data_IF_862542459381
#
_entry.id   IF_862542459381
#
_cell.length_a   1.000
_cell.length_b   1.000
_cell.length_c   1.000
_cell.angle_alpha   90.00
_cell.angle_beta   90.00
_cell.angle_gamma   90.00
#
_symmetry.space_group_name_H-M   'P 1'
#
loop_
_entity.id
_entity.type
_entity.pdbx_description
1 polymer ?
2 non-polymer ?
3 non-polymer ?
4 non-polymer ?
5 water ?
#
# COMPACT_ATOMS: atom_id res chain seq x y z
N UNK A 23 -10.18 -19.17 -25.33
CA UNK A 23 -8.92 -18.90 -24.65
C UNK A 23 -8.89 -19.61 -23.31
N UNK A 24 -7.70 -20.08 -22.93
CA UNK A 24 -7.55 -20.87 -21.70
C UNK A 24 -6.27 -20.55 -20.97
N UNK A 25 -6.33 -20.64 -19.64
CA UNK A 25 -5.13 -20.69 -18.84
C UNK A 25 -4.50 -22.07 -18.94
N UNK A 26 -3.23 -22.13 -19.33
CA UNK A 26 -2.52 -23.41 -19.46
C UNK A 26 -1.59 -23.69 -18.30
N UNK A 27 -1.14 -22.64 -17.63
CA UNK A 27 -0.28 -22.88 -16.47
C UNK A 27 -0.33 -21.65 -15.60
N UNK A 28 0.02 -21.85 -14.33
CA UNK A 28 0.17 -20.73 -13.41
C UNK A 28 1.17 -21.14 -12.37
N UNK A 29 2.07 -20.25 -12.02
CA UNK A 29 3.11 -20.61 -11.07
C UNK A 29 3.45 -19.47 -10.13
N UNK A 30 3.96 -19.82 -8.95
CA UNK A 30 4.31 -18.85 -7.94
C UNK A 30 5.83 -18.82 -7.86
N UNK A 31 6.38 -17.61 -8.02
CA UNK A 31 7.82 -17.39 -7.96
C UNK A 31 8.12 -16.64 -6.67
N UNK A 32 9.06 -17.15 -5.90
CA UNK A 32 9.45 -16.57 -4.60
C UNK A 32 10.92 -16.17 -4.71
N UNK A 33 11.22 -14.93 -4.35
CA UNK A 33 12.60 -14.43 -4.47
C UNK A 33 12.85 -13.43 -3.34
N UNK A 34 14.12 -13.35 -2.91
CA UNK A 34 14.49 -12.40 -1.82
C UNK A 34 15.70 -11.51 -2.22
N UNK A 35 15.49 -10.57 -3.13
CA UNK A 35 16.58 -9.67 -3.54
C UNK A 35 16.69 -8.52 -2.53
N UNK A 36 16.97 -8.84 -1.27
CA UNK A 36 17.02 -7.82 -0.23
C UNK A 36 15.85 -7.95 0.75
N UNK A 37 14.70 -8.39 0.23
CA UNK A 37 13.53 -8.72 1.07
C UNK A 37 12.66 -9.66 0.24
N UNK A 38 11.72 -10.36 0.88
CA UNK A 38 10.94 -11.38 0.15
C UNK A 38 9.81 -10.79 -0.70
N UNK A 39 9.73 -11.28 -1.94
CA UNK A 39 8.61 -10.97 -2.84
C UNK A 39 8.06 -12.27 -3.43
N UNK A 40 6.73 -12.33 -3.49
CA UNK A 40 6.03 -13.47 -4.07
C UNK A 40 5.23 -12.96 -5.26
N UNK A 41 5.33 -13.68 -6.40
CA UNK A 41 4.74 -13.25 -7.66
C UNK A 41 3.99 -14.41 -8.32
N UNK A 42 2.76 -14.18 -8.77
CA UNK A 42 2.05 -15.17 -9.58
C UNK A 42 2.21 -14.86 -11.06
N UNK A 43 2.49 -15.89 -11.86
CA UNK A 43 2.52 -15.75 -13.33
C UNK A 43 1.47 -16.70 -13.90
N UNK A 44 0.53 -16.15 -14.68
CA UNK A 44 -0.52 -16.94 -15.36
C UNK A 44 -0.19 -16.95 -16.84
N UNK A 45 -0.19 -18.13 -17.45
CA UNK A 45 0.17 -18.27 -18.88
C UNK A 45 -1.02 -18.78 -19.67
N UNK A 46 -1.33 -18.12 -20.78
CA UNK A 46 -2.46 -18.52 -21.63
C UNK A 46 -1.99 -19.39 -22.78
N UNK A 47 -2.96 -20.01 -23.44
CA UNK A 47 -2.66 -20.92 -24.56
C UNK A 47 -2.20 -20.20 -25.80
N UNK A 48 -2.35 -18.89 -25.83
CA UNK A 48 -1.77 -18.07 -26.87
C UNK A 48 -0.41 -17.48 -26.46
N UNK A 49 0.19 -18.01 -25.41
CA UNK A 49 1.48 -17.53 -24.96
C UNK A 49 1.54 -16.17 -24.26
N UNK A 50 0.47 -15.37 -24.29
CA UNK A 50 0.42 -14.14 -23.48
C UNK A 50 0.41 -14.57 -22.01
N UNK A 51 1.15 -13.84 -21.17
CA UNK A 51 1.13 -14.13 -19.74
C UNK A 51 0.90 -12.84 -19.01
N UNK A 52 0.51 -12.99 -17.75
CA UNK A 52 0.32 -11.86 -16.86
C UNK A 52 0.91 -12.18 -15.50
N UNK A 53 1.32 -11.13 -14.78
CA UNK A 53 1.83 -11.34 -13.42
C UNK A 53 1.13 -10.46 -12.42
N UNK A 54 1.10 -10.91 -11.16
CA UNK A 54 0.48 -10.20 -10.06
C UNK A 54 1.30 -10.36 -8.80
N UNK A 55 1.33 -9.32 -7.97
CA UNK A 55 2.02 -9.44 -6.67
C UNK A 55 1.14 -10.27 -5.69
N UNK A 56 1.83 -11.14 -4.95
CA UNK A 56 1.20 -11.94 -3.90
C UNK A 56 1.95 -11.80 -2.60
N UNK A 57 2.74 -10.74 -2.42
CA UNK A 57 3.57 -10.65 -1.19
C UNK A 57 2.76 -10.20 0.03
N UNK A 58 2.85 -10.96 1.14
CA UNK A 58 2.20 -10.61 2.42
C UNK A 58 3.26 -10.61 3.48
N UNK A 59 3.75 -9.39 3.82
CA UNK A 59 4.99 -9.25 4.60
C UNK A 59 4.89 -9.98 5.91
N UNK A 60 5.84 -10.85 6.16
CA UNK A 60 5.92 -11.54 7.44
C UNK A 60 5.06 -12.80 7.54
N UNK A 61 4.28 -13.11 6.50
CA UNK A 61 3.50 -14.37 6.42
C UNK A 61 3.56 -14.95 5.01
N UNK A 62 4.66 -14.71 4.28
CA UNK A 62 4.65 -14.88 2.83
C UNK A 62 4.28 -16.27 2.34
N UNK A 63 4.81 -17.33 2.97
CA UNK A 63 4.63 -18.68 2.51
C UNK A 63 3.15 -19.19 2.69
N UNK A 64 2.40 -18.56 3.57
CA UNK A 64 0.98 -18.96 3.72
C UNK A 64 0.20 -18.62 2.43
N UNK A 65 0.56 -17.53 1.77
CA UNK A 65 -0.04 -17.16 0.47
C UNK A 65 0.45 -18.10 -0.61
N UNK A 66 1.73 -18.46 -0.59
CA UNK A 66 2.24 -19.40 -1.58
C UNK A 66 1.41 -20.69 -1.56
N UNK A 67 1.15 -21.21 -0.35
CA UNK A 67 0.36 -22.42 -0.23
C UNK A 67 -1.11 -22.18 -0.66
N UNK A 68 -1.70 -21.07 -0.22
CA UNK A 68 -3.07 -20.77 -0.63
C UNK A 68 -3.20 -20.83 -2.16
N UNK A 69 -2.24 -20.25 -2.86
CA UNK A 69 -2.23 -20.29 -4.32
C UNK A 69 -1.91 -21.66 -4.87
N UNK A 70 -0.77 -22.24 -4.48
CA UNK A 70 -0.35 -23.48 -5.10
C UNK A 70 -1.25 -24.66 -4.80
N UNK A 71 -1.76 -24.72 -3.56
CA UNK A 71 -2.43 -25.92 -3.11
C UNK A 71 -3.92 -25.84 -3.33
N UNK A 72 -4.47 -24.66 -3.55
CA UNK A 72 -5.94 -24.48 -3.64
C UNK A 72 -6.39 -23.71 -4.89
N UNK A 73 -5.82 -22.55 -5.18
CA UNK A 73 -6.41 -21.71 -6.23
C UNK A 73 -5.88 -22.05 -7.63
N UNK A 74 -4.57 -22.22 -7.77
CA UNK A 74 -3.99 -22.51 -9.08
C UNK A 74 -4.61 -23.76 -9.74
N UNK A 75 -4.81 -24.88 -8.99
CA UNK A 75 -5.43 -26.04 -9.65
C UNK A 75 -6.82 -25.76 -10.26
N UNK A 76 -7.56 -24.81 -9.69
CA UNK A 76 -8.85 -24.37 -10.25
C UNK A 76 -8.71 -23.46 -11.45
N UNK A 77 -7.65 -22.65 -11.50
CA UNK A 77 -7.46 -21.74 -12.63
C UNK A 77 -7.24 -22.45 -13.94
N UNK A 78 -6.52 -23.58 -13.88
CA UNK A 78 -6.10 -24.23 -15.10
C UNK A 78 -7.34 -24.60 -15.94
N UNK A 79 -7.28 -24.22 -17.22
CA UNK A 79 -8.35 -24.50 -18.16
C UNK A 79 -9.43 -23.43 -18.22
N UNK A 80 -9.42 -22.47 -17.30
CA UNK A 80 -10.45 -21.44 -17.33
C UNK A 80 -10.13 -20.37 -18.35
N UNK A 81 -11.16 -19.63 -18.77
CA UNK A 81 -10.97 -18.55 -19.73
C UNK A 81 -10.44 -17.33 -18.91
N UNK A 82 -9.21 -16.87 -19.18
CA UNK A 82 -8.65 -15.75 -18.41
C UNK A 82 -9.40 -14.43 -18.65
N UNK A 83 -10.18 -14.35 -19.73
CA UNK A 83 -10.92 -13.10 -19.96
C UNK A 83 -12.04 -12.85 -18.95
N UNK A 84 -12.45 -13.91 -18.27
CA UNK A 84 -13.55 -13.82 -17.28
C UNK A 84 -13.03 -13.35 -15.92
N UNK A 85 -12.54 -12.13 -15.87
CA UNK A 85 -11.92 -11.62 -14.64
C UNK A 85 -12.95 -11.56 -13.50
N UNK A 86 -14.11 -10.98 -13.76
CA UNK A 86 -15.13 -10.85 -12.73
C UNK A 86 -15.59 -12.23 -12.25
N UNK A 87 -15.84 -13.17 -13.17
CA UNK A 87 -16.35 -14.48 -12.74
C UNK A 87 -15.31 -15.16 -11.85
N UNK A 88 -14.04 -15.08 -12.24
CA UNK A 88 -13.00 -15.73 -11.46
C UNK A 88 -12.88 -15.03 -10.09
N UNK A 89 -13.01 -13.70 -10.04
CA UNK A 89 -12.90 -12.98 -8.76
C UNK A 89 -13.98 -13.44 -7.83
N UNK A 90 -15.22 -13.51 -8.33
CA UNK A 90 -16.33 -13.93 -7.50
C UNK A 90 -16.16 -15.38 -7.08
N UNK A 91 -15.74 -16.23 -8.01
CA UNK A 91 -15.56 -17.66 -7.76
C UNK A 91 -14.62 -17.81 -6.56
N UNK A 92 -13.49 -17.12 -6.56
CA UNK A 92 -12.58 -17.27 -5.41
C UNK A 92 -13.03 -16.52 -4.17
N UNK A 93 -13.57 -15.31 -4.32
CA UNK A 93 -14.00 -14.54 -3.14
C UNK A 93 -15.10 -15.26 -2.40
N UNK A 94 -16.15 -15.70 -3.11
CA UNK A 94 -17.28 -16.38 -2.48
C UNK A 94 -16.94 -17.86 -2.23
N UNK A 95 -16.24 -18.47 -3.19
CA UNK A 95 -16.02 -19.92 -3.17
C UNK A 95 -15.11 -20.41 -2.05
N UNK A 96 -14.25 -19.55 -1.53
CA UNK A 96 -13.43 -19.91 -0.35
C UNK A 96 -14.31 -20.26 0.84
N UNK A 97 -15.55 -19.75 0.89
CA UNK A 97 -16.53 -20.03 1.97
C UNK A 97 -16.23 -19.20 3.22
N UNK A 98 -14.99 -19.32 3.72
CA UNK A 98 -14.45 -18.42 4.76
C UNK A 98 -14.01 -17.16 4.02
N UNK A 99 -14.69 -16.04 4.23
CA UNK A 99 -14.45 -14.90 3.35
C UNK A 99 -13.46 -13.87 3.89
N UNK A 100 -12.86 -13.12 2.97
CA UNK A 100 -11.99 -11.98 3.31
C UNK A 100 -10.71 -12.52 3.91
N UNK A 101 -9.96 -11.63 4.55
CA UNK A 101 -8.75 -12.03 5.28
C UNK A 101 -7.45 -11.81 4.53
N UNK A 102 -6.36 -11.53 5.24
CA UNK A 102 -5.10 -11.14 4.58
C UNK A 102 -4.58 -12.18 3.61
N UNK A 103 -4.62 -13.47 3.96
CA UNK A 103 -3.96 -14.48 3.13
C UNK A 103 -4.76 -14.70 1.87
N UNK A 104 -6.06 -14.97 2.01
CA UNK A 104 -6.89 -15.23 0.83
C UNK A 104 -7.05 -14.02 -0.07
N UNK A 105 -7.15 -12.81 0.49
CA UNK A 105 -7.30 -11.64 -0.34
C UNK A 105 -6.04 -11.26 -1.08
N UNK A 106 -4.87 -11.59 -0.54
CA UNK A 106 -3.59 -11.36 -1.24
C UNK A 106 -3.49 -12.38 -2.37
N UNK A 107 -3.86 -13.65 -2.12
CA UNK A 107 -3.85 -14.64 -3.20
C UNK A 107 -4.78 -14.20 -4.31
N UNK A 108 -6.00 -13.76 -3.96
CA UNK A 108 -6.95 -13.33 -4.98
C UNK A 108 -6.45 -12.08 -5.70
N UNK A 109 -5.81 -11.14 -4.99
CA UNK A 109 -5.20 -9.99 -5.65
C UNK A 109 -4.19 -10.39 -6.72
N UNK A 110 -3.38 -11.40 -6.43
CA UNK A 110 -2.33 -11.81 -7.36
C UNK A 110 -3.01 -12.30 -8.66
N UNK A 111 -4.05 -13.12 -8.51
CA UNK A 111 -4.81 -13.61 -9.68
C UNK A 111 -5.46 -12.46 -10.45
N UNK A 112 -6.13 -11.56 -9.73
CA UNK A 112 -6.85 -10.50 -10.40
C UNK A 112 -5.91 -9.59 -11.16
N UNK A 113 -4.76 -9.23 -10.57
CA UNK A 113 -3.82 -8.34 -11.27
C UNK A 113 -3.24 -9.07 -12.48
N UNK A 114 -2.88 -10.35 -12.33
CA UNK A 114 -2.32 -11.06 -13.48
C UNK A 114 -3.34 -11.13 -14.61
N UNK A 115 -4.63 -11.31 -14.30
CA UNK A 115 -5.64 -11.33 -15.36
C UNK A 115 -5.87 -9.96 -15.98
N UNK A 116 -5.84 -8.88 -15.20
CA UNK A 116 -5.94 -7.56 -15.85
C UNK A 116 -4.71 -7.29 -16.72
N UNK A 117 -3.53 -7.75 -16.29
CA UNK A 117 -2.30 -7.63 -17.08
C UNK A 117 -2.50 -8.34 -18.43
N UNK A 118 -3.01 -9.57 -18.39
CA UNK A 118 -3.35 -10.29 -19.64
C UNK A 118 -4.36 -9.54 -20.48
N UNK A 119 -5.45 -9.06 -19.90
CA UNK A 119 -6.51 -8.40 -20.67
C UNK A 119 -5.96 -7.14 -21.38
N UNK A 120 -5.14 -6.36 -20.67
CA UNK A 120 -4.55 -5.20 -21.30
C UNK A 120 -3.56 -5.57 -22.40
N UNK A 121 -2.77 -6.61 -22.21
CA UNK A 121 -1.89 -7.07 -23.28
C UNK A 121 -2.72 -7.55 -24.48
N UNK A 122 -3.84 -8.26 -24.25
CA UNK A 122 -4.70 -8.70 -25.39
C UNK A 122 -5.29 -7.49 -26.14
N UNK A 123 -5.64 -6.44 -25.41
CA UNK A 123 -6.10 -5.19 -25.99
C UNK A 123 -5.02 -4.36 -26.60
N UNK A 124 -3.75 -4.75 -26.37
CA UNK A 124 -2.59 -3.93 -26.76
C UNK A 124 -2.64 -2.50 -26.23
N UNK A 125 -2.96 -2.39 -24.94
CA UNK A 125 -3.06 -1.09 -24.25
C UNK A 125 -2.35 -1.13 -22.92
N UNK A 126 -1.76 0.00 -22.51
CA UNK A 126 -1.39 0.12 -21.09
C UNK A 126 -2.65 -0.03 -20.25
N UNK A 127 -2.50 -0.63 -19.06
CA UNK A 127 -3.66 -0.97 -18.23
C UNK A 127 -4.52 0.26 -17.95
N UNK A 128 -3.92 1.43 -17.68
CA UNK A 128 -4.78 2.58 -17.35
C UNK A 128 -5.81 2.90 -18.42
N UNK A 129 -5.52 2.56 -19.68
CA UNK A 129 -6.50 2.81 -20.73
C UNK A 129 -7.75 1.96 -20.56
N UNK A 130 -7.58 0.72 -20.10
CA UNK A 130 -8.74 -0.17 -19.89
C UNK A 130 -9.63 0.27 -18.78
N UNK A 131 -9.08 0.99 -17.79
CA UNK A 131 -9.83 1.40 -16.64
C UNK A 131 -10.69 2.62 -16.92
N UNK A 132 -10.40 3.29 -18.04
CA UNK A 132 -11.09 4.52 -18.35
C UNK A 132 -10.16 5.63 -18.80
N UNK A 133 -8.86 5.38 -18.93
CA UNK A 133 -7.95 6.38 -19.51
C UNK A 133 -7.34 7.32 -18.45
N UNK A 134 -6.41 8.15 -18.90
CA UNK A 134 -5.74 8.98 -17.93
C UNK A 134 -6.55 10.20 -17.51
N UNK A 135 -6.45 10.49 -16.23
CA UNK A 135 -7.13 11.62 -15.61
C UNK A 135 -6.15 12.71 -15.20
N UNK A 136 -4.86 12.49 -15.37
CA UNK A 136 -3.85 13.46 -14.87
C UNK A 136 -2.56 13.20 -15.66
N UNK A 137 -1.62 14.17 -15.64
CA UNK A 137 -0.39 14.03 -16.40
C UNK A 137 0.72 13.46 -15.56
N UNK A 138 0.55 13.47 -14.24
CA UNK A 138 1.64 13.08 -13.34
C UNK A 138 0.99 12.65 -12.03
N UNK A 139 1.66 11.77 -11.29
CA UNK A 139 1.11 11.18 -10.07
C UNK A 139 1.96 11.58 -8.85
N UNK A 140 1.37 12.40 -7.97
CA UNK A 140 2.11 12.87 -6.80
C UNK A 140 2.47 11.70 -5.88
N UNK A 141 3.73 11.72 -5.38
CA UNK A 141 4.16 10.69 -4.45
C UNK A 141 4.65 11.36 -3.14
N UNK A 142 4.86 10.53 -2.13
CA UNK A 142 5.62 11.02 -0.94
C UNK A 142 6.66 10.00 -0.55
N UNK A 143 7.70 10.50 0.12
CA UNK A 143 8.79 9.69 0.62
C UNK A 143 8.87 9.82 2.13
N UNK A 144 9.92 9.19 2.65
CA UNK A 144 10.24 9.15 4.07
C UNK A 144 11.24 10.23 4.47
N UNK A 145 11.07 10.68 5.69
CA UNK A 145 12.17 11.38 6.38
C UNK A 145 12.09 10.92 7.83
N UNK A 146 13.09 10.12 8.22
CA UNK A 146 13.13 9.53 9.57
C UNK A 146 14.41 9.94 10.24
N UNK A 147 14.34 10.33 11.50
CA UNK A 147 15.55 10.53 12.27
C UNK A 147 15.41 10.07 13.70
N UNK A 148 16.56 9.77 14.31
CA UNK A 148 16.59 9.28 15.69
C UNK A 148 16.34 10.42 16.66
N UNK A 149 16.57 11.66 16.19
CA UNK A 149 16.31 12.85 16.97
C UNK A 149 15.92 14.01 16.05
N UNK A 150 15.66 15.18 16.60
CA UNK A 150 15.15 16.28 15.77
C UNK A 150 16.16 16.77 14.75
N UNK A 151 17.43 16.94 15.14
CA UNK A 151 18.38 17.43 14.17
C UNK A 151 18.50 16.47 13.00
N UNK A 152 18.56 15.19 13.30
CA UNK A 152 18.64 14.22 12.22
C UNK A 152 17.36 14.14 11.38
N UNK A 153 16.20 14.34 12.01
CA UNK A 153 14.96 14.37 11.25
C UNK A 153 14.99 15.53 10.26
N UNK A 154 15.41 16.71 10.70
CA UNK A 154 15.49 17.89 9.83
C UNK A 154 16.42 17.63 8.65
N UNK A 155 17.57 17.00 8.91
CA UNK A 155 18.46 16.61 7.81
C UNK A 155 17.80 15.62 6.85
N UNK A 156 17.03 14.66 7.37
CA UNK A 156 16.36 13.70 6.50
C UNK A 156 15.30 14.40 5.63
N UNK A 157 14.65 15.43 6.16
CA UNK A 157 13.68 16.19 5.36
C UNK A 157 14.44 16.94 4.22
N UNK A 158 15.59 17.55 4.51
CA UNK A 158 16.39 18.21 3.48
C UNK A 158 16.78 17.21 2.41
N UNK A 159 17.23 16.02 2.79
CA UNK A 159 17.66 14.99 1.80
C UNK A 159 16.47 14.57 0.95
N UNK A 160 15.28 14.44 1.54
CA UNK A 160 14.08 14.06 0.77
C UNK A 160 13.70 15.15 -0.21
N UNK A 161 13.77 16.41 0.22
CA UNK A 161 13.45 17.53 -0.66
C UNK A 161 14.46 17.57 -1.82
N UNK A 162 15.73 17.29 -1.52
CA UNK A 162 16.75 17.34 -2.56
C UNK A 162 16.58 16.21 -3.58
N UNK A 163 15.83 15.18 -3.23
CA UNK A 163 15.51 14.15 -4.22
C UNK A 163 14.31 14.48 -5.07
N UNK A 164 13.71 15.65 -4.87
CA UNK A 164 12.61 16.16 -5.68
C UNK A 164 11.22 15.92 -5.12
N UNK A 165 11.12 15.34 -3.92
CA UNK A 165 9.78 15.09 -3.35
C UNK A 165 9.08 16.37 -2.87
N UNK A 166 7.79 16.48 -3.18
CA UNK A 166 6.93 17.57 -2.81
C UNK A 166 6.09 17.26 -1.59
N UNK A 167 6.25 16.03 -1.10
CA UNK A 167 5.45 15.55 0.02
C UNK A 167 6.33 14.56 0.77
N UNK A 168 6.35 14.72 2.09
CA UNK A 168 7.32 14.01 2.93
C UNK A 168 6.65 13.57 4.21
N UNK A 169 6.74 12.29 4.52
CA UNK A 169 6.28 11.74 5.81
C UNK A 169 7.38 11.91 6.81
N UNK A 170 7.10 12.50 7.96
CA UNK A 170 8.10 12.81 8.96
C UNK A 170 7.87 11.94 10.19
N UNK A 171 8.91 11.23 10.60
CA UNK A 171 8.90 10.39 11.81
C UNK A 171 10.17 10.70 12.56
N UNK A 172 10.07 10.86 13.87
CA UNK A 172 11.21 11.23 14.69
C UNK A 172 11.22 10.38 15.94
N UNK A 173 12.42 9.95 16.37
CA UNK A 173 12.55 9.27 17.64
C UNK A 173 12.11 10.15 18.79
N UNK A 174 11.63 9.53 19.86
CA UNK A 174 11.10 10.26 21.00
C UNK A 174 12.07 10.15 22.17
N UNK A 175 12.45 11.30 22.79
CA UNK A 175 13.38 11.22 23.93
C UNK A 175 12.78 10.34 25.04
N UNK A 176 13.60 9.49 25.67
CA UNK A 176 13.11 8.60 26.70
C UNK A 176 12.45 7.31 26.21
N UNK A 177 12.34 7.14 24.89
CA UNK A 177 11.90 5.87 24.32
C UNK A 177 13.07 5.19 23.57
N UNK A 196 14.80 -12.43 11.78
CA UNK A 196 14.24 -13.78 11.61
C UNK A 196 12.97 -13.98 12.45
N UNK A 197 12.96 -13.50 13.70
CA UNK A 197 11.76 -13.55 14.54
C UNK A 197 11.49 -12.11 14.95
N UNK A 198 10.27 -11.79 15.42
CA UNK A 198 9.95 -10.37 15.71
C UNK A 198 10.87 -9.70 16.76
N UNK A 199 11.37 -8.53 16.40
CA UNK A 199 12.06 -7.64 17.33
C UNK A 199 10.98 -7.07 18.24
N UNK A 200 11.38 -6.67 19.44
CA UNK A 200 10.40 -6.16 20.43
C UNK A 200 10.72 -4.70 20.72
N UNK A 201 9.85 -3.78 20.29
CA UNK A 201 10.01 -2.35 20.58
C UNK A 201 9.32 -1.99 21.88
N UNK A 202 9.72 -0.88 22.49
CA UNK A 202 9.06 -0.43 23.71
C UNK A 202 8.42 0.94 23.37
N UNK A 203 7.31 1.25 24.03
CA UNK A 203 6.51 2.41 23.63
C UNK A 203 5.96 3.14 24.84
N UNK A 204 5.95 4.48 24.78
CA UNK A 204 5.25 5.36 25.75
C UNK A 204 4.40 6.33 24.99
N UNK A 205 3.08 6.20 25.09
CA UNK A 205 2.15 7.14 24.46
C UNK A 205 2.37 8.59 24.98
N UNK A 206 2.50 8.73 26.28
CA UNK A 206 2.53 10.07 26.84
C UNK A 206 3.74 10.88 26.39
N UNK A 207 4.90 10.20 26.34
CA UNK A 207 6.10 10.89 25.86
C UNK A 207 5.97 11.29 24.39
N UNK A 208 5.42 10.41 23.57
CA UNK A 208 5.18 10.70 22.16
C UNK A 208 4.24 11.91 21.97
N UNK A 209 3.10 11.92 22.67
CA UNK A 209 2.12 13.02 22.47
C UNK A 209 2.68 14.36 22.90
N UNK A 210 3.55 14.35 23.92
CA UNK A 210 4.16 15.60 24.42
C UNK A 210 5.20 16.16 23.48
N UNK A 211 5.82 15.30 22.66
CA UNK A 211 6.99 15.70 21.87
C UNK A 211 6.71 15.91 20.40
N UNK A 212 5.92 15.05 19.81
CA UNK A 212 5.76 15.09 18.38
C UNK A 212 5.25 16.42 17.76
N UNK A 213 4.39 17.18 18.46
CA UNK A 213 4.03 18.48 17.84
C UNK A 213 5.22 19.42 17.69
N UNK A 214 6.19 19.33 18.58
CA UNK A 214 7.38 20.20 18.50
C UNK A 214 8.21 19.84 17.26
N UNK A 215 8.19 18.58 16.86
CA UNK A 215 8.88 18.16 15.64
C UNK A 215 8.25 18.85 14.43
N UNK A 216 6.92 18.83 14.33
CA UNK A 216 6.26 19.51 13.20
C UNK A 216 6.41 21.03 13.25
N UNK A 217 6.41 21.62 14.44
CA UNK A 217 6.73 23.04 14.54
C UNK A 217 8.11 23.35 13.97
N UNK A 218 9.10 22.52 14.28
CA UNK A 218 10.47 22.78 13.79
C UNK A 218 10.56 22.55 12.29
N UNK A 219 9.90 21.53 11.75
CA UNK A 219 9.92 21.28 10.33
C UNK A 219 9.27 22.44 9.60
N UNK A 220 8.12 22.93 10.06
CA UNK A 220 7.50 24.12 9.40
C UNK A 220 8.39 25.35 9.51
N UNK A 221 9.09 25.54 10.63
CA UNK A 221 9.91 26.73 10.76
C UNK A 221 11.05 26.70 9.76
N UNK A 222 11.66 25.54 9.56
CA UNK A 222 12.80 25.46 8.64
C UNK A 222 12.37 25.37 7.17
N UNK A 223 11.31 24.64 6.86
CA UNK A 223 10.99 24.32 5.47
C UNK A 223 9.79 25.06 4.89
N UNK A 224 9.07 25.80 5.73
CA UNK A 224 7.96 26.62 5.25
C UNK A 224 6.66 25.83 5.03
N UNK A 225 5.62 26.53 4.56
CA UNK A 225 4.24 26.00 4.47
C UNK A 225 3.90 25.25 3.19
N UNK A 226 4.74 25.32 2.17
CA UNK A 226 4.31 24.79 0.88
C UNK A 226 4.53 23.28 0.75
N UNK A 227 5.53 22.78 1.45
CA UNK A 227 5.83 21.34 1.40
C UNK A 227 4.68 20.54 2.08
N UNK A 228 4.25 19.44 1.47
CA UNK A 228 3.20 18.62 2.10
C UNK A 228 3.84 17.72 3.14
N UNK A 229 3.27 17.71 4.36
CA UNK A 229 3.87 16.91 5.45
C UNK A 229 2.86 15.89 5.91
N UNK A 230 3.34 14.68 6.12
CA UNK A 230 2.51 13.55 6.55
C UNK A 230 3.06 12.96 7.83
N UNK A 231 2.19 12.32 8.63
CA UNK A 231 2.67 11.61 9.81
C UNK A 231 1.89 10.34 9.99
N UNK A 232 2.60 9.26 10.33
CA UNK A 232 2.00 7.94 10.57
C UNK A 232 2.07 7.64 12.08
N UNK A 233 0.90 7.59 12.71
CA UNK A 233 0.80 7.30 14.15
C UNK A 233 1.00 5.83 14.41
N UNK A 234 0.77 5.00 13.38
CA UNK A 234 1.09 3.58 13.47
C UNK A 234 0.37 2.87 14.61
N UNK A 235 -0.93 3.18 14.75
CA UNK A 235 -1.90 2.39 15.54
C UNK A 235 -1.79 2.54 17.02
N UNK A 236 -1.01 3.51 17.53
CA UNK A 236 -0.61 3.45 18.92
C UNK A 236 -1.53 4.15 19.91
N UNK A 237 -2.51 4.93 19.41
CA UNK A 237 -3.31 5.77 20.31
C UNK A 237 -4.71 5.24 20.53
N UNK A 238 -5.37 5.73 21.56
CA UNK A 238 -6.84 5.58 21.67
C UNK A 238 -7.50 6.75 20.98
N UNK A 239 -8.80 6.67 20.67
CA UNK A 239 -9.43 7.79 19.95
C UNK A 239 -9.32 9.15 20.63
N UNK A 240 -9.47 9.27 21.94
CA UNK A 240 -9.38 10.61 22.52
C UNK A 240 -7.93 11.13 22.50
N UNK A 241 -6.96 10.21 22.55
CA UNK A 241 -5.54 10.59 22.33
C UNK A 241 -5.27 11.06 20.91
N UNK A 242 -5.86 10.37 19.93
CA UNK A 242 -5.75 10.80 18.55
C UNK A 242 -6.44 12.14 18.32
N UNK A 243 -7.58 12.37 19.00
CA UNK A 243 -8.26 13.66 18.91
C UNK A 243 -7.32 14.77 19.43
N UNK A 244 -6.73 14.55 20.61
CA UNK A 244 -5.74 15.47 21.16
C UNK A 244 -4.58 15.71 20.21
N UNK A 245 -4.02 14.65 19.62
CA UNK A 245 -2.86 14.84 18.72
C UNK A 245 -3.29 15.59 17.47
N UNK A 246 -4.42 15.21 16.87
CA UNK A 246 -4.88 15.93 15.69
C UNK A 246 -5.03 17.41 15.98
N UNK A 247 -5.63 17.76 17.11
CA UNK A 247 -5.76 19.17 17.47
C UNK A 247 -4.38 19.82 17.59
N UNK A 248 -3.41 19.15 18.27
CA UNK A 248 -2.09 19.74 18.46
C UNK A 248 -1.37 19.91 17.13
N UNK A 249 -1.71 19.12 16.11
CA UNK A 249 -1.01 19.21 14.83
C UNK A 249 -1.70 20.18 13.86
N UNK A 250 -2.91 20.64 14.21
CA UNK A 250 -3.63 21.57 13.29
C UNK A 250 -2.80 22.79 12.81
N UNK A 251 -2.02 23.45 13.66
CA UNK A 251 -1.28 24.65 13.17
C UNK A 251 -0.30 24.33 12.07
N UNK A 252 0.11 23.05 11.97
CA UNK A 252 1.13 22.66 10.99
C UNK A 252 0.53 22.13 9.70
N UNK A 253 -0.79 22.06 9.61
CA UNK A 253 -1.51 21.75 8.38
C UNK A 253 -0.94 20.57 7.62
N UNK A 254 -1.01 19.42 8.28
CA UNK A 254 -0.57 18.17 7.67
C UNK A 254 -1.47 17.73 6.53
N UNK A 255 -0.86 17.10 5.51
CA UNK A 255 -1.62 16.41 4.47
C UNK A 255 -2.49 15.30 5.06
N UNK A 256 -1.91 14.52 5.97
CA UNK A 256 -2.72 13.58 6.78
C UNK A 256 -2.01 13.17 8.03
N UNK A 257 -2.84 12.70 8.97
CA UNK A 257 -2.39 11.95 10.14
C UNK A 257 -2.98 10.56 9.93
N UNK A 258 -2.08 9.57 9.88
CA UNK A 258 -2.39 8.19 9.41
C UNK A 258 -2.44 7.18 10.53
N UNK A 259 -3.38 6.26 10.38
CA UNK A 259 -3.51 5.06 11.25
C UNK A 259 -3.46 5.45 12.72
N UNK A 260 -4.30 6.43 13.08
CA UNK A 260 -4.17 6.92 14.45
C UNK A 260 -4.54 5.95 15.54
N UNK A 261 -5.54 5.12 15.27
CA UNK A 261 -6.01 4.13 16.23
C UNK A 261 -6.30 2.85 15.46
N UNK A 262 -6.19 1.67 16.10
CA UNK A 262 -6.62 0.42 15.42
C UNK A 262 -8.09 0.55 15.04
N UNK A 263 -8.40 0.07 13.85
CA UNK A 263 -9.65 0.41 13.19
C UNK A 263 -10.59 -0.76 12.98
N UNK A 264 -10.40 -1.84 13.73
CA UNK A 264 -11.36 -2.96 13.61
C UNK A 264 -12.75 -2.51 14.00
N UNK A 265 -12.90 -1.66 15.01
CA UNK A 265 -14.15 -1.03 15.36
C UNK A 265 -14.11 0.33 14.66
N UNK A 266 -14.81 0.39 13.53
CA UNK A 266 -14.70 1.59 12.68
C UNK A 266 -15.26 2.84 13.35
N UNK A 267 -16.19 2.67 14.30
CA UNK A 267 -16.75 3.81 15.04
C UNK A 267 -15.71 4.57 15.90
N UNK A 268 -14.57 3.94 16.11
CA UNK A 268 -13.43 4.61 16.79
C UNK A 268 -13.10 5.95 16.15
N UNK A 269 -13.24 6.08 14.84
CA UNK A 269 -12.86 7.32 14.17
C UNK A 269 -13.89 8.43 14.35
N UNK A 270 -15.14 8.12 14.77
CA UNK A 270 -16.16 9.16 14.95
C UNK A 270 -15.70 10.17 16.01
N UNK A 271 -15.12 9.73 17.10
CA UNK A 271 -14.71 10.59 18.16
C UNK A 271 -13.51 11.47 17.73
N UNK A 272 -12.58 10.92 16.92
CA UNK A 272 -11.48 11.69 16.41
C UNK A 272 -12.04 12.80 15.53
N UNK A 273 -12.95 12.44 14.63
CA UNK A 273 -13.48 13.38 13.65
C UNK A 273 -14.25 14.49 14.31
N UNK A 274 -14.86 14.25 15.47
CA UNK A 274 -15.56 15.29 16.23
C UNK A 274 -14.64 16.43 16.56
N UNK A 275 -13.39 16.09 16.91
CA UNK A 275 -12.50 16.98 17.65
C UNK A 275 -11.41 17.63 16.85
N UNK A 276 -11.09 17.20 15.63
CA UNK A 276 -9.99 17.81 14.90
C UNK A 276 -10.31 17.98 13.43
N UNK A 277 -9.67 19.00 12.85
CA UNK A 277 -9.71 19.19 11.40
C UNK A 277 -8.41 18.78 10.72
N UNK A 278 -7.45 18.16 11.45
CA UNK A 278 -6.35 17.53 10.76
C UNK A 278 -6.90 16.39 9.88
N UNK A 279 -6.54 16.32 8.58
CA UNK A 279 -7.07 15.25 7.74
C UNK A 279 -6.61 13.87 8.19
N UNK A 280 -7.47 12.86 8.00
CA UNK A 280 -7.23 11.52 8.54
C UNK A 280 -7.08 10.52 7.41
N UNK A 281 -6.11 9.64 7.55
CA UNK A 281 -5.93 8.55 6.60
C UNK A 281 -5.88 7.22 7.36
N UNK A 282 -6.35 6.13 6.72
CA UNK A 282 -6.23 4.82 7.37
C UNK A 282 -6.32 3.77 6.29
N UNK A 283 -5.79 2.57 6.56
CA UNK A 283 -6.26 1.38 5.86
C UNK A 283 -5.19 0.56 5.14
N UNK A 284 -3.90 0.77 5.33
CA UNK A 284 -2.92 -0.12 4.69
C UNK A 284 -3.12 -1.56 5.12
N UNK A 285 -3.68 -1.80 6.31
CA UNK A 285 -3.83 -3.20 6.76
C UNK A 285 -5.14 -3.85 6.31
N UNK A 286 -6.04 -3.11 5.65
CA UNK A 286 -7.36 -3.65 5.30
C UNK A 286 -7.26 -4.61 4.11
N UNK A 287 -8.25 -5.50 4.02
CA UNK A 287 -8.29 -6.41 2.86
C UNK A 287 -9.65 -6.41 2.19
N UNK A 288 -10.59 -5.57 2.60
CA UNK A 288 -11.93 -5.62 2.05
C UNK A 288 -12.62 -4.27 2.18
N UNK A 289 -13.55 -4.01 1.26
CA UNK A 289 -14.45 -2.88 1.45
C UNK A 289 -15.19 -2.94 2.77
N UNK A 290 -15.41 -4.14 3.32
CA UNK A 290 -16.14 -4.25 4.57
C UNK A 290 -15.32 -3.79 5.78
N UNK A 291 -14.04 -3.57 5.57
CA UNK A 291 -13.18 -3.02 6.64
C UNK A 291 -13.31 -1.49 6.72
N UNK A 292 -13.91 -0.86 5.69
CA UNK A 292 -13.90 0.61 5.63
C UNK A 292 -15.22 1.19 5.17
N UNK A 293 -16.29 0.40 4.97
CA UNK A 293 -17.52 0.98 4.47
C UNK A 293 -18.01 2.04 5.42
N UNK A 294 -18.04 1.78 6.72
CA UNK A 294 -18.59 2.77 7.65
C UNK A 294 -17.67 3.98 7.78
N UNK A 295 -16.35 3.79 7.81
CA UNK A 295 -15.42 4.92 7.86
C UNK A 295 -15.72 5.89 6.72
N UNK A 296 -15.96 5.36 5.54
CA UNK A 296 -16.13 6.19 4.33
C UNK A 296 -17.54 6.78 4.29
N UNK A 297 -18.60 5.97 4.45
CA UNK A 297 -19.93 6.52 4.24
C UNK A 297 -20.32 7.56 5.28
N UNK A 298 -19.68 7.51 6.45
CA UNK A 298 -19.96 8.50 7.49
C UNK A 298 -18.98 9.67 7.43
N UNK A 299 -18.12 9.70 6.42
CA UNK A 299 -17.16 10.83 6.26
C UNK A 299 -16.25 10.97 7.47
N UNK A 300 -15.78 9.83 8.00
CA UNK A 300 -14.88 9.86 9.16
C UNK A 300 -13.44 9.93 8.77
N UNK A 301 -13.10 9.73 7.49
CA UNK A 301 -11.72 9.76 7.03
C UNK A 301 -11.64 10.55 5.75
N UNK A 302 -10.42 10.96 5.39
CA UNK A 302 -10.16 11.72 4.14
C UNK A 302 -9.44 10.92 3.06
N UNK A 303 -8.65 9.92 3.49
CA UNK A 303 -7.87 9.10 2.53
C UNK A 303 -7.95 7.67 2.93
N UNK A 304 -8.18 6.81 1.93
CA UNK A 304 -8.20 5.34 2.10
C UNK A 304 -6.88 4.81 1.56
N UNK A 305 -6.19 4.04 2.39
CA UNK A 305 -4.81 3.62 2.07
C UNK A 305 -4.69 2.16 1.62
N UNK A 306 -5.82 1.44 1.58
CA UNK A 306 -5.89 0.01 1.23
C UNK A 306 -5.33 -0.22 -0.18
N UNK A 307 -4.60 -1.33 -0.36
CA UNK A 307 -3.83 -1.52 -1.59
C UNK A 307 -4.40 -2.64 -2.46
N UNK A 308 -3.97 -2.56 -3.73
CA UNK A 308 -4.30 -3.58 -4.72
C UNK A 308 -3.81 -4.96 -4.27
N UNK A 309 -2.56 -5.09 -3.79
CA UNK A 309 -2.02 -6.42 -3.45
C UNK A 309 -2.73 -7.02 -2.22
N UNK A 310 -3.17 -6.19 -1.27
CA UNK A 310 -3.70 -6.74 -0.03
C UNK A 310 -5.20 -6.80 0.08
N UNK A 311 -5.89 -6.23 -0.91
CA UNK A 311 -7.35 -6.18 -0.85
C UNK A 311 -7.99 -6.66 -2.15
N UNK A 312 -7.52 -7.76 -2.71
CA UNK A 312 -8.29 -8.40 -3.78
C UNK A 312 -8.11 -7.77 -5.16
N UNK A 313 -7.08 -6.99 -5.37
CA UNK A 313 -6.72 -6.56 -6.71
C UNK A 313 -7.39 -5.32 -7.25
N UNK A 314 -7.20 -5.14 -8.56
CA UNK A 314 -7.81 -4.04 -9.31
C UNK A 314 -9.33 -4.08 -9.19
N UNK A 315 -9.95 -5.25 -9.32
CA UNK A 315 -11.42 -5.34 -9.31
C UNK A 315 -11.99 -4.80 -8.02
N UNK A 316 -11.42 -5.20 -6.87
CA UNK A 316 -11.97 -4.68 -5.62
C UNK A 316 -11.57 -3.23 -5.37
N UNK A 317 -10.34 -2.82 -5.69
CA UNK A 317 -9.96 -1.43 -5.41
C UNK A 317 -10.72 -0.44 -6.31
N UNK A 318 -11.14 -0.81 -7.53
CA UNK A 318 -12.02 0.09 -8.30
C UNK A 318 -13.29 0.37 -7.49
N UNK A 319 -13.87 -0.66 -6.88
CA UNK A 319 -15.11 -0.53 -6.09
C UNK A 319 -14.86 0.31 -4.85
N UNK A 320 -13.73 0.09 -4.15
CA UNK A 320 -13.43 0.93 -2.97
C UNK A 320 -13.24 2.38 -3.38
N UNK A 321 -12.47 2.62 -4.45
CA UNK A 321 -12.21 4.02 -4.82
C UNK A 321 -13.49 4.70 -5.28
N UNK A 322 -14.33 4.04 -6.04
CA UNK A 322 -15.58 4.65 -6.48
C UNK A 322 -16.49 4.91 -5.28
N UNK A 323 -16.60 3.97 -4.34
CA UNK A 323 -17.42 4.22 -3.14
C UNK A 323 -16.87 5.45 -2.41
N UNK A 324 -15.55 5.49 -2.22
CA UNK A 324 -14.91 6.62 -1.57
C UNK A 324 -15.26 7.96 -2.23
N UNK A 325 -15.37 7.97 -3.56
CA UNK A 325 -15.57 9.22 -4.30
C UNK A 325 -16.90 9.86 -3.94
N UNK A 326 -17.91 9.11 -3.51
CA UNK A 326 -19.22 9.66 -3.15
C UNK A 326 -19.22 10.47 -1.86
N UNK A 327 -18.13 10.30 -1.10
CA UNK A 327 -18.02 10.81 0.26
C UNK A 327 -16.77 11.63 0.46
N UNK A 328 -16.22 12.16 -0.64
CA UNK A 328 -15.04 13.05 -0.63
C UNK A 328 -13.75 12.40 -0.24
N UNK A 329 -13.73 11.07 -0.15
CA UNK A 329 -12.51 10.37 0.22
C UNK A 329 -11.65 10.14 -1.00
N UNK A 330 -10.34 10.33 -0.84
CA UNK A 330 -9.38 10.19 -1.93
C UNK A 330 -8.46 8.99 -1.69
N UNK A 331 -7.87 8.46 -2.76
CA UNK A 331 -6.97 7.29 -2.59
C UNK A 331 -5.63 7.76 -2.10
N UNK A 332 -5.05 6.99 -1.20
CA UNK A 332 -3.69 7.26 -0.74
C UNK A 332 -2.98 5.94 -0.57
N UNK A 333 -2.78 5.20 -1.66
CA UNK A 333 -2.25 3.84 -1.53
C UNK A 333 -0.94 3.78 -0.73
N UNK A 334 -0.93 2.82 0.20
CA UNK A 334 0.29 2.38 0.83
C UNK A 334 1.28 1.92 -0.24
N UNK A 335 2.56 2.10 0.05
CA UNK A 335 3.61 1.98 -0.96
C UNK A 335 4.93 1.73 -0.30
N UNK A 336 4.92 0.99 0.80
CA UNK A 336 6.17 0.59 1.46
C UNK A 336 6.91 -0.46 0.60
N UNK A 337 8.16 -0.75 0.97
CA UNK A 337 8.97 -1.62 0.14
C UNK A 337 8.46 -3.07 0.01
N UNK A 338 7.61 -3.50 0.96
CA UNK A 338 7.06 -4.87 0.98
C UNK A 338 5.96 -5.11 -0.06
N UNK A 339 5.56 -4.05 -0.77
CA UNK A 339 4.69 -4.19 -1.96
C UNK A 339 5.66 -4.22 -3.14
N UNK A 340 5.63 -5.28 -3.94
CA UNK A 340 6.65 -5.42 -4.98
C UNK A 340 6.48 -4.42 -6.14
N UNK A 341 7.48 -4.33 -7.02
CA UNK A 341 7.29 -3.48 -8.20
C UNK A 341 6.05 -3.85 -9.03
N UNK A 342 5.62 -5.12 -8.98
CA UNK A 342 4.37 -5.50 -9.67
C UNK A 342 3.20 -4.76 -9.06
N UNK A 343 3.11 -4.72 -7.74
CA UNK A 343 2.07 -3.90 -7.12
C UNK A 343 2.23 -2.43 -7.49
N UNK A 344 3.46 -1.91 -7.47
CA UNK A 344 3.65 -0.50 -7.82
C UNK A 344 3.16 -0.21 -9.24
N UNK A 345 3.50 -1.08 -10.20
CA UNK A 345 3.05 -0.82 -11.58
C UNK A 345 1.52 -0.80 -11.66
N UNK A 346 0.87 -1.81 -11.06
CA UNK A 346 -0.59 -1.80 -11.07
C UNK A 346 -1.17 -0.57 -10.37
N UNK A 347 -0.57 -0.20 -9.23
CA UNK A 347 -1.03 0.97 -8.51
C UNK A 347 -0.89 2.24 -9.30
N UNK A 348 0.20 2.39 -10.04
CA UNK A 348 0.43 3.62 -10.80
C UNK A 348 -0.53 3.71 -11.99
N UNK A 349 -0.79 2.56 -12.64
CA UNK A 349 -1.83 2.60 -13.69
C UNK A 349 -3.18 3.01 -13.10
N UNK A 350 -3.54 2.43 -11.95
CA UNK A 350 -4.78 2.78 -11.27
C UNK A 350 -4.77 4.28 -10.92
N UNK A 351 -3.66 4.76 -10.36
CA UNK A 351 -3.53 6.16 -9.95
C UNK A 351 -3.66 7.10 -11.14
N UNK A 352 -3.20 6.69 -12.34
CA UNK A 352 -3.22 7.57 -13.50
C UNK A 352 -4.67 7.82 -13.98
N UNK A 353 -5.56 6.84 -13.74
CA UNK A 353 -6.97 6.93 -14.16
C UNK A 353 -7.89 7.47 -13.05
N UNK A 354 -7.69 7.05 -11.79
CA UNK A 354 -8.82 7.17 -10.85
C UNK A 354 -9.13 8.68 -10.60
N UNK A 355 -10.42 9.08 -10.63
CA UNK A 355 -10.67 10.51 -10.54
C UNK A 355 -10.27 11.05 -9.17
N UNK A 356 -10.63 10.35 -8.10
CA UNK A 356 -10.40 10.81 -6.72
C UNK A 356 -9.05 10.37 -6.17
N UNK A 357 -8.01 10.48 -7.00
CA UNK A 357 -6.64 10.23 -6.55
C UNK A 357 -6.20 11.25 -5.53
N UNK A 358 -5.52 10.80 -4.48
CA UNK A 358 -4.94 11.71 -3.49
C UNK A 358 -3.41 11.75 -3.57
N UNK A 359 -2.77 10.62 -3.29
CA UNK A 359 -1.29 10.57 -3.35
C UNK A 359 -0.89 9.09 -3.43
N UNK A 360 0.37 8.87 -3.83
CA UNK A 360 0.93 7.52 -3.84
C UNK A 360 2.16 7.45 -2.91
N UNK A 361 2.14 6.55 -1.94
CA UNK A 361 3.36 6.37 -1.13
C UNK A 361 4.45 5.77 -1.99
N UNK A 362 5.68 6.25 -1.81
CA UNK A 362 6.84 5.68 -2.48
C UNK A 362 8.00 5.54 -1.52
N UNK A 363 8.17 4.36 -0.99
CA UNK A 363 9.39 4.02 -0.28
C UNK A 363 10.19 3.19 -1.27
N UNK A 364 11.31 3.72 -1.74
CA UNK A 364 11.98 3.17 -2.92
C UNK A 364 12.54 1.78 -2.74
N UNK A 365 12.33 0.94 -3.75
CA UNK A 365 13.02 -0.32 -3.86
C UNK A 365 14.49 -0.13 -4.16
N UNK A 366 15.30 -1.13 -3.80
CA UNK A 366 16.73 -1.05 -4.08
C UNK A 366 17.04 -1.44 -5.51
N UNK A 367 18.27 -1.17 -5.94
CA UNK A 367 18.70 -1.57 -7.27
C UNK A 367 18.54 -3.09 -7.52
N UNK A 368 18.86 -3.88 -6.51
CA UNK A 368 18.76 -5.33 -6.60
C UNK A 368 17.30 -5.76 -6.82
N UNK A 369 16.37 -5.13 -6.10
CA UNK A 369 14.92 -5.40 -6.23
C UNK A 369 14.43 -4.99 -7.60
N UNK A 370 14.82 -3.78 -8.03
CA UNK A 370 14.36 -3.31 -9.32
C UNK A 370 14.83 -4.16 -10.48
N UNK A 371 16.05 -4.73 -10.40
CA UNK A 371 16.56 -5.56 -11.49
C UNK A 371 15.74 -6.85 -11.71
N UNK A 372 15.17 -7.39 -10.62
CA UNK A 372 14.36 -8.60 -10.75
C UNK A 372 13.03 -8.30 -11.45
N UNK A 373 12.56 -7.04 -11.35
CA UNK A 373 11.25 -6.65 -11.89
C UNK A 373 11.34 -5.47 -12.87
N UNK A 374 11.80 -5.72 -14.09
CA UNK A 374 11.83 -4.63 -15.10
C UNK A 374 10.45 -4.00 -15.27
N UNK A 375 10.41 -2.68 -15.41
CA UNK A 375 9.12 -2.00 -15.40
C UNK A 375 9.18 -0.72 -16.21
N UNK A 376 8.00 -0.30 -16.65
CA UNK A 376 7.86 0.89 -17.46
C UNK A 376 7.60 2.15 -16.66
N UNK A 377 7.18 2.05 -15.41
CA UNK A 377 6.89 3.26 -14.67
C UNK A 377 8.19 4.01 -14.34
N UNK A 378 8.06 5.33 -14.27
CA UNK A 378 9.25 6.15 -13.98
C UNK A 378 8.88 7.29 -13.04
N UNK A 379 9.92 7.76 -12.37
CA UNK A 379 9.86 8.86 -11.40
C UNK A 379 10.59 10.06 -11.95
N UNK A 380 10.00 11.23 -11.76
CA UNK A 380 10.63 12.47 -12.11
C UNK A 380 10.17 13.60 -11.23
N UNK A 381 11.12 14.21 -10.51
CA UNK A 381 10.82 15.41 -9.71
C UNK A 381 9.64 15.29 -8.76
N UNK A 382 9.54 14.14 -8.09
CA UNK A 382 8.46 13.91 -7.12
C UNK A 382 7.22 13.21 -7.65
N UNK A 383 7.15 12.93 -8.94
CA UNK A 383 5.93 12.38 -9.53
C UNK A 383 6.21 11.13 -10.35
N UNK A 384 5.20 10.30 -10.54
CA UNK A 384 5.32 9.12 -11.39
C UNK A 384 4.45 9.22 -12.65
N UNK A 385 4.84 8.47 -13.67
CA UNK A 385 3.91 8.07 -14.75
C UNK A 385 4.00 6.55 -14.87
N UNK A 386 2.92 5.90 -15.32
CA UNK A 386 2.92 4.43 -15.28
C UNK A 386 3.68 3.76 -16.44
N UNK A 387 3.92 4.48 -17.52
CA UNK A 387 4.56 3.89 -18.72
C UNK A 387 3.50 3.44 -19.71
N UNK A 388 3.90 3.37 -20.96
CA UNK A 388 2.96 3.11 -22.07
C UNK A 388 3.07 1.67 -22.57
N UNK A 389 3.85 0.82 -21.92
CA UNK A 389 3.88 -0.59 -22.31
C UNK A 389 2.51 -1.24 -22.04
N UNK A 390 2.09 -2.18 -22.89
CA UNK A 390 0.80 -2.86 -22.65
C UNK A 390 0.83 -3.65 -21.35
N UNK A 391 -0.33 -3.83 -20.74
CA UNK A 391 -0.41 -4.41 -19.39
C UNK A 391 -0.07 -3.41 -18.33
N UNK A 392 0.28 -3.87 -17.12
CA UNK A 392 0.74 -2.89 -16.13
C UNK A 392 2.20 -2.49 -16.31
N UNK A 393 2.87 -3.08 -17.30
CA UNK A 393 4.21 -2.64 -17.69
C UNK A 393 5.30 -3.25 -16.83
N UNK A 394 4.98 -4.19 -15.95
CA UNK A 394 6.00 -4.82 -15.12
C UNK A 394 6.19 -6.28 -15.55
N UNK A 395 7.43 -6.77 -15.48
CA UNK A 395 7.72 -8.17 -15.78
C UNK A 395 8.60 -8.71 -14.64
N UNK A 396 8.83 -10.03 -14.65
CA UNK A 396 9.77 -10.63 -13.70
C UNK A 396 10.83 -11.38 -14.46
N UNK A 397 12.10 -11.11 -14.12
CA UNK A 397 13.22 -11.84 -14.70
C UNK A 397 13.40 -13.12 -13.88
N UNK A 398 12.91 -14.23 -14.41
CA UNK A 398 12.88 -15.48 -13.62
C UNK A 398 14.27 -16.01 -13.31
N UNK A 399 15.20 -15.84 -14.25
CA UNK A 399 16.57 -16.32 -14.04
C UNK A 399 17.24 -15.54 -12.93
N UNK A 400 17.07 -14.22 -12.95
CA UNK A 400 17.62 -13.45 -11.87
C UNK A 400 16.91 -13.73 -10.51
N UNK A 401 15.58 -13.85 -10.52
CA UNK A 401 14.85 -14.12 -9.27
C UNK A 401 15.37 -15.38 -8.59
N UNK A 402 15.72 -16.37 -9.40
CA UNK A 402 16.20 -17.65 -8.88
C UNK A 402 17.54 -17.57 -8.13
N UNK A 403 18.26 -16.46 -8.27
CA UNK A 403 19.54 -16.26 -7.56
C UNK A 403 19.35 -15.89 -6.07
N UNK A 404 18.13 -15.58 -5.67
CA UNK A 404 17.91 -15.06 -4.33
C UNK A 404 16.85 -15.85 -3.58
N UNK A 405 17.27 -16.85 -2.79
CA UNK A 405 16.28 -17.67 -2.09
C UNK A 405 15.61 -16.93 -0.94
N UNK A 406 14.36 -17.34 -0.66
CA UNK A 406 13.61 -16.88 0.50
C UNK A 406 14.43 -16.84 1.77
N UNK A 407 14.23 -15.77 2.54
CA UNK A 407 14.82 -15.70 3.87
C UNK A 407 13.79 -15.10 4.83
N UNK A 408 13.45 -15.84 5.88
CA UNK A 408 12.38 -15.35 6.74
C UNK A 408 12.72 -13.98 7.36
N UNK A 409 11.74 -13.09 7.36
CA UNK A 409 11.84 -11.82 8.10
C UNK A 409 10.45 -11.45 8.56
N UNK A 410 10.31 -11.22 9.87
CA UNK A 410 9.01 -10.88 10.43
C UNK A 410 9.00 -9.44 10.94
N UNK A 411 7.80 -8.90 11.05
CA UNK A 411 7.61 -7.52 11.54
C UNK A 411 7.78 -7.50 13.07
N UNK A 412 8.19 -6.34 13.62
CA UNK A 412 8.35 -6.21 15.08
C UNK A 412 7.01 -6.29 15.79
N UNK A 413 7.08 -6.52 17.09
CA UNK A 413 5.96 -6.27 18.02
C UNK A 413 6.33 -5.09 18.89
N UNK A 414 5.34 -4.55 19.57
CA UNK A 414 5.52 -3.35 20.38
C UNK A 414 4.97 -3.68 21.76
N UNK A 415 5.75 -3.39 22.80
CA UNK A 415 5.25 -3.50 24.18
C UNK A 415 5.26 -2.14 24.87
N UNK A 416 4.29 -1.93 25.75
CA UNK A 416 4.32 -0.75 26.62
C UNK A 416 5.45 -0.87 27.64
N UNK A 417 5.72 0.22 28.37
CA UNK A 417 6.81 0.17 29.33
C UNK A 417 6.62 -0.87 30.44
N UNK A 418 5.38 -1.26 30.73
CA UNK A 418 5.16 -2.32 31.74
C UNK A 418 5.21 -3.72 31.15
N UNK A 419 5.45 -3.83 29.85
CA UNK A 419 5.47 -5.15 29.19
C UNK A 419 4.21 -5.54 28.44
N UNK A 420 3.15 -4.74 28.51
CA UNK A 420 1.90 -5.07 27.83
C UNK A 420 2.12 -5.18 26.33
N UNK A 421 1.67 -6.28 25.70
CA UNK A 421 1.74 -6.39 24.24
C UNK A 421 0.76 -5.43 23.60
N UNK A 422 1.31 -4.46 22.89
CA UNK A 422 0.54 -3.34 22.32
C UNK A 422 0.48 -3.44 20.81
N UNK A 423 0.02 -2.40 20.15
CA UNK A 423 -0.06 -2.34 18.68
C UNK A 423 1.26 -1.83 18.13
N UNK A 424 1.85 -2.51 17.16
CA UNK A 424 3.10 -2.02 16.57
C UNK A 424 2.73 -1.12 15.42
#
# INVERSE_FOLDING_TARGET
MHHHHHHSSGVDLGTENLYFQSMKIVDAKVIVTCPGRNFVTLKIVTDQGIYGIGDATLNGREKSVVSYLEDYLIPVLIGRDPQQIEDIWQFFYRGAYWRRGPVGMTALAAIDVALWDIKAKLANMPLYQLLGGKSRERILSYTHANGKDLDSTLEAVRKAKDKGYKAIRVQCGIPGIAKTYGVSTNTKSYEPADADLPSVEVWSTEKYLNYIPDVFAAVRKEFGPDIHLLHDVHHRLTPIEAARLGKALEPYHLFWMEDAVPAENQESFKLIRQHTTTPLAVGEVFNSIHDCRELIQNQWIDYIRTTIVHAGGISQMRRIADFASLFHVRTGFHGATDLSPVCMGAALHFDYWVPNFGIQEHMAHSEQMNAVFPHAYTFNDGYFTPGEKPGHGVDIDEKLAAQYPYKRACLPVNRLEDGTLWHW
#
